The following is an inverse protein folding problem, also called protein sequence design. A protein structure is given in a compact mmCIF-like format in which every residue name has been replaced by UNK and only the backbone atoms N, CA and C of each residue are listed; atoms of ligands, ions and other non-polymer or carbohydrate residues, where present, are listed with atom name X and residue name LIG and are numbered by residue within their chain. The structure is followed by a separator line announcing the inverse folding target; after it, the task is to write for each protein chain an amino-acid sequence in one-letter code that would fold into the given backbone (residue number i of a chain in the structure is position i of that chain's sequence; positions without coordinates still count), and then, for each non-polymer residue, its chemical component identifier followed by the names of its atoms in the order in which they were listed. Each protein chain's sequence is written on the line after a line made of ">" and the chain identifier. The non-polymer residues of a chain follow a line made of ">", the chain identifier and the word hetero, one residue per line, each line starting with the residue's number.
data_IF_438139656153
#
_entry.id   IF_438139656153
#
_cell.length_a   1.000
_cell.length_b   1.000
_cell.length_c   1.000
_cell.angle_alpha   90.00
_cell.angle_beta   90.00
_cell.angle_gamma   90.00
#
_symmetry.space_group_name_H-M   'P 1'
#
loop_
_entity.id
_entity.type
_entity.pdbx_description
1 polymer ?
#
# COMPACT_ATOMS: atom_id res chain seq x y z
N UNK A 1 -9.13 -20.48 29.22
CA UNK A 1 -8.06 -19.86 28.07
C UNK A 1 -8.53 -20.77 26.66
N UNK A 2 -8.96 -19.61 25.91
CA UNK A 2 -8.84 -19.55 24.80
C UNK A 2 -7.36 -19.31 23.99
N UNK A 3 -6.90 -20.46 23.02
CA UNK A 3 -5.69 -19.91 22.18
C UNK A 3 -5.82 -18.91 21.29
N UNK A 4 -5.32 -17.86 21.14
CA UNK A 4 -5.55 -16.74 20.11
C UNK A 4 -4.63 -17.28 18.88
N UNK A 5 -5.35 -18.08 18.30
CA UNK A 5 -4.59 -18.74 16.72
C UNK A 5 -5.23 -17.59 15.86
N UNK A 6 -4.95 -16.24 15.74
CA UNK A 6 -4.62 -15.06 14.86
C UNK A 6 -3.95 -16.30 12.92
N UNK A 7 -5.17 -16.40 13.17
CA UNK A 7 -5.38 -17.39 10.94
C UNK A 7 -4.60 -15.58 10.21
N UNK A 8 -3.49 -16.11 9.62
CA UNK A 8 -2.59 -15.14 8.80
C UNK A 8 -3.51 -15.32 7.56
N UNK A 9 -4.70 -14.95 8.20
CA UNK A 9 -5.45 -14.96 6.64
C UNK A 9 -5.21 -13.46 5.68
N UNK A 10 -4.61 -13.00 4.28
CA UNK A 10 -4.62 -12.24 3.88
C UNK A 10 -5.73 -12.27 3.52
N UNK A 11 -6.82 -11.11 3.85
CA UNK A 11 -8.08 -10.82 4.02
C UNK A 11 -8.13 -9.47 2.64
N UNK A 12 -8.67 -10.19 1.92
CA UNK A 12 -8.57 -9.17 0.48
C UNK A 12 -9.51 -7.93 1.14
N UNK A 13 -8.85 -6.32 1.37
CA UNK A 13 -9.42 -5.01 1.77
C UNK A 13 -10.58 -4.67 1.16
N UNK A 14 -11.53 -4.26 1.34
CA UNK A 14 -12.46 -3.63 1.09
C UNK A 14 -12.16 -2.15 0.06
N UNK A 15 -11.76 -2.35 -0.95
CA UNK A 15 -11.44 -0.64 -1.47
C UNK A 15 -12.71 -0.01 -2.14
N UNK A 16 -13.02 1.39 -1.64
CA UNK A 16 -13.86 2.05 -1.80
C UNK A 16 -13.77 2.69 -3.23
N UNK A 17 -13.08 2.14 -3.94
CA UNK A 17 -12.69 2.67 -5.29
C UNK A 17 -14.01 3.01 -6.77
N UNK A 18 -14.11 3.82 -7.58
CA UNK A 18 -15.28 3.62 -7.91
C UNK A 18 -14.22 4.19 -9.01
N UNK A 19 -13.59 2.57 -9.78
CA UNK A 19 -12.50 2.81 -11.04
C UNK A 19 -13.47 3.40 -12.61
N UNK A 20 -14.99 3.14 -12.16
CA UNK A 20 -15.81 3.71 -13.22
C UNK A 20 -15.72 5.40 -13.74
N UNK A 21 -15.87 5.68 -12.49
CA UNK A 21 -15.78 7.28 -11.99
C UNK A 21 -14.71 7.82 -12.87
N UNK A 22 -13.30 6.85 -12.57
CA UNK A 22 -11.80 7.84 -13.11
C UNK A 22 -11.65 7.31 -14.75
N UNK A 23 -12.10 6.12 -15.37
CA UNK A 23 -11.92 5.76 -16.53
C UNK A 23 -12.73 6.06 -17.56
N UNK A 24 -13.95 6.64 -17.41
CA UNK A 24 -15.21 6.58 -18.22
C UNK A 24 -15.32 5.51 -18.48
N UNK A 25 -15.62 4.37 -17.72
CA UNK A 25 -15.91 3.01 -18.28
C UNK A 25 -14.97 2.69 -19.25
N UNK A 26 -13.56 2.92 -19.30
CA UNK A 26 -12.69 2.25 -20.36
C UNK A 26 -11.89 1.22 -19.47
N UNK A 27 -12.23 -0.11 -20.29
CA UNK A 27 -11.98 -0.80 -19.52
C UNK A 27 -10.57 -1.37 -19.89
N UNK A 28 -9.78 -0.95 -20.93
CA UNK A 28 -8.43 -1.31 -20.84
C UNK A 28 -7.53 0.20 -19.98
N UNK A 29 -8.16 1.24 -19.97
CA UNK A 29 -7.72 2.56 -19.11
C UNK A 29 -7.86 2.03 -17.02
N UNK A 30 -9.09 1.31 -17.08
CA UNK A 30 -9.19 0.85 -15.89
C UNK A 30 -8.48 -0.56 -15.74
N UNK A 31 -7.93 -1.55 -16.25
CA UNK A 31 -6.41 -1.96 -15.96
C UNK A 31 -5.39 -1.91 -15.85
N UNK A 32 -5.05 -0.37 -16.97
CA UNK A 32 -3.73 0.22 -17.01
C UNK A 32 -3.77 1.02 -15.23
N UNK A 33 -4.67 1.50 -14.98
CA UNK A 33 -5.00 2.26 -13.91
C UNK A 33 -4.47 1.49 -12.61
N UNK A 34 -5.41 -0.12 -12.49
CA UNK A 34 -5.04 -0.75 -11.75
C UNK A 34 -3.81 -1.32 -11.39
N UNK A 35 -3.04 -1.65 -12.66
CA UNK A 35 -1.67 -2.06 -12.66
C UNK A 35 -0.86 -0.91 -12.29
N UNK A 36 -0.98 0.67 -12.54
CA UNK A 36 -0.37 1.13 -11.66
C UNK A 36 -0.29 1.60 -10.41
N UNK A 37 -1.83 1.23 -9.91
CA UNK A 37 -1.37 1.01 -8.34
C UNK A 37 -0.58 0.22 -7.75
N UNK A 38 -0.73 -0.82 -8.34
CA UNK A 38 -0.06 -2.38 -7.89
C UNK A 38 1.53 -1.92 -7.70
N UNK A 39 1.86 -1.33 -9.24
CA UNK A 39 3.42 -1.14 -8.96
C UNK A 39 3.88 -0.23 -8.07
N UNK A 40 2.66 1.49 -8.13
CA UNK A 40 3.44 1.96 -6.61
C UNK A 40 3.21 1.04 -5.40
N UNK A 41 2.38 0.16 -4.94
CA UNK A 41 2.11 -0.29 -3.46
C UNK A 41 3.56 -1.41 -3.57
N UNK A 42 3.52 -1.77 -4.87
CA UNK A 42 5.18 -2.70 -4.80
C UNK A 42 6.59 -1.79 -4.43
N UNK A 43 7.10 -0.70 -5.55
CA UNK A 43 7.55 0.27 -5.12
C UNK A 43 7.71 0.70 -3.57
N UNK A 44 7.16 1.07 -3.80
CA UNK A 44 7.37 1.63 -1.90
C UNK A 44 7.48 0.37 -1.00
N UNK A 45 6.96 -0.72 -1.16
CA UNK A 45 7.57 -2.27 -0.15
C UNK A 45 9.53 -2.02 -0.20
N UNK A 46 9.30 -1.85 -1.37
CA UNK A 46 11.02 -1.76 -1.87
C UNK A 46 11.82 -1.44 -1.38
N UNK A 47 11.72 0.30 -1.53
CA UNK A 47 11.72 1.16 -0.77
C UNK A 47 12.21 1.22 0.20
N UNK A 48 10.88 1.08 0.81
CA UNK A 48 11.08 0.70 2.71
C UNK A 48 12.07 0.28 2.74
N UNK A 49 12.49 -1.30 2.14
CA UNK A 49 13.30 -2.16 2.70
C UNK A 49 14.93 -1.80 2.29
N UNK A 50 15.28 -0.87 1.29
CA UNK A 50 16.33 -0.37 1.18
C UNK A 50 16.64 0.76 1.81
N UNK A 51 15.18 1.70 2.20
CA UNK A 51 15.71 2.91 3.07
C UNK A 51 15.67 2.55 4.63
N UNK A 52 15.75 1.32 5.29
CA UNK A 52 15.50 0.97 6.12
C UNK A 52 16.57 0.34 6.44
N UNK A 53 17.73 -0.82 5.38
CA UNK A 53 19.30 -0.87 5.29
C UNK A 53 19.86 0.49 5.37
N UNK A 54 19.53 1.52 4.17
CA UNK A 54 20.32 2.71 4.55
C UNK A 54 20.43 4.04 5.65
N UNK A 55 19.09 3.38 6.51
CA UNK A 55 18.35 4.54 7.48
C UNK A 55 18.22 5.90 6.58
N UNK A 56 17.66 5.57 5.36
CA UNK A 56 17.82 6.69 4.34
C UNK A 56 15.73 6.63 4.45
N UNK A 57 15.16 7.77 5.43
CA UNK A 57 14.22 8.48 5.61
C UNK A 57 14.02 9.11 4.56
N UNK A 58 14.94 10.38 3.96
CA UNK A 58 14.27 10.88 3.07
C UNK A 58 14.18 9.82 1.60
N UNK A 59 15.04 8.74 1.19
CA UNK A 59 14.55 7.92 -0.16
C UNK A 59 12.99 7.82 -0.05
N UNK A 60 12.74 7.41 1.25
CA UNK A 60 11.06 7.02 1.41
C UNK A 60 10.45 7.75 1.26
N UNK A 61 10.52 8.83 2.25
CA UNK A 61 9.24 10.49 1.85
C UNK A 61 9.61 10.45 0.56
N UNK A 62 10.46 10.22 -0.67
CA UNK A 62 10.23 10.72 -2.13
C UNK A 62 9.33 9.68 -2.54
N UNK A 63 9.80 9.05 -2.09
CA UNK A 63 8.78 7.82 -3.41
C UNK A 63 7.30 7.96 -2.87
N UNK A 64 7.13 8.04 -1.24
CA UNK A 64 5.71 8.42 -0.91
C UNK A 64 5.07 9.46 -1.18
N UNK A 65 5.88 10.67 -1.53
CA UNK A 65 5.07 11.86 -2.28
C UNK A 65 5.09 11.71 -4.00
N UNK A 66 6.00 11.27 -4.27
CA UNK A 66 5.59 10.49 -5.96
C UNK A 66 4.01 9.39 -6.20
N UNK A 67 4.09 7.92 -5.31
CA UNK A 67 2.76 7.58 -5.21
C UNK A 67 1.55 8.30 -4.35
N UNK A 68 1.55 9.19 -4.02
CA UNK A 68 0.54 10.55 -3.21
C UNK A 68 -1.06 9.89 -3.87
N UNK A 69 -0.82 10.42 -5.07
CA UNK A 69 -2.14 10.08 -5.96
C UNK A 69 -2.94 8.64 -5.47
N UNK A 70 -2.00 7.89 -5.68
CA UNK A 70 -2.64 6.51 -5.37
C UNK A 70 -3.03 5.89 -4.01
N UNK A 71 -2.49 7.14 -3.20
CA UNK A 71 -2.87 6.41 -1.62
C UNK A 71 -3.95 7.03 -1.25
N UNK A 72 -4.10 8.49 -1.81
CA UNK A 72 -5.50 9.37 -1.28
C UNK A 72 -6.32 8.36 -2.21
N UNK A 73 -6.49 7.82 -3.04
CA UNK A 73 -7.27 6.93 -4.10
C UNK A 73 -7.66 5.48 -3.55
N UNK A 74 -6.27 4.86 -2.68
CA UNK A 74 -7.00 4.43 -2.26
C UNK A 74 -7.71 4.22 -0.67
N UNK A 75 -7.37 5.31 -0.07
CA UNK A 75 -8.60 5.95 0.65
C UNK A 75 -7.84 5.13 2.21
N UNK A 76 -7.21 4.52 2.37
CA UNK A 76 -6.95 3.16 3.55
C UNK A 76 -6.42 4.24 4.59
N UNK A 77 -6.87 4.19 5.35
CA UNK A 77 -6.88 5.29 6.98
C UNK A 77 -5.23 4.01 7.51
N UNK A 78 -5.28 3.07 7.23
CA UNK A 78 -4.36 2.38 7.92
C UNK A 78 -3.54 2.60 7.13
N UNK A 79 -3.61 2.32 5.84
CA UNK A 79 -1.89 2.21 5.07
C UNK A 79 -1.46 3.93 5.35
N UNK A 80 -2.00 4.80 5.33
CA UNK A 80 -1.92 6.05 5.45
C UNK A 80 -1.40 6.47 6.68
N UNK A 81 -1.70 5.81 7.81
CA UNK A 81 -1.45 6.37 9.23
C UNK A 81 0.18 5.23 9.12
N UNK A 82 0.25 4.33 8.55
CA UNK A 82 1.34 3.20 8.31
C UNK A 82 2.66 4.55 7.55
N UNK A 83 2.43 4.61 6.45
CA UNK A 83 3.30 5.41 5.60
C UNK A 83 3.36 6.93 6.73
N UNK A 84 2.56 7.19 7.58
CA UNK A 84 2.55 8.54 8.03
C UNK A 84 3.82 8.21 9.37
N UNK A 85 3.50 7.07 9.91
CA UNK A 85 5.09 6.68 10.95
C UNK A 85 6.18 6.40 10.39
N UNK A 86 6.22 5.30 8.95
CA UNK A 86 7.12 5.10 8.32
C UNK A 86 8.72 6.28 8.00
N UNK A 87 7.67 7.63 6.92
CA UNK A 87 8.14 8.80 7.33
C UNK A 87 9.01 9.12 8.06
N UNK A 88 8.74 9.13 9.30
CA UNK A 88 9.59 9.67 10.45
C UNK A 88 10.48 8.51 11.31
N UNK A 89 10.47 7.50 10.67
CA UNK A 89 10.93 6.33 11.78
C UNK A 89 11.15 4.97 10.23
N UNK A 90 11.80 4.86 9.76
CA UNK A 90 12.18 3.87 8.41
C UNK A 90 12.55 2.77 8.71
N UNK A 91 13.16 2.40 9.39
CA UNK A 91 14.10 1.72 10.64
C UNK A 91 12.94 1.03 11.98
N UNK A 92 11.86 1.61 12.04
CA UNK A 92 10.70 0.56 12.77
C UNK A 92 9.98 -0.80 12.09
N UNK A 93 10.61 -1.86 12.92
CA UNK A 93 10.07 -3.28 12.12
C UNK A 93 8.55 -3.64 12.44
N UNK A 94 8.19 -2.77 13.24
CA UNK A 94 6.65 -3.11 13.84
C UNK A 94 5.73 -2.37 12.37
N UNK A 95 5.80 -1.19 12.29
CA UNK A 95 5.23 -0.48 10.97
C UNK A 95 5.84 -1.14 9.68
N UNK A 96 6.82 -1.69 9.91
CA UNK A 96 7.47 -1.87 8.32
C UNK A 96 7.11 -3.60 8.26
N UNK A 97 6.69 -4.29 8.89
CA UNK A 97 5.78 -5.28 8.69
C UNK A 97 4.27 -5.20 8.48
N UNK A 98 3.47 -4.50 9.18
CA UNK A 98 2.58 -3.78 8.81
C UNK A 98 2.33 -3.22 7.32
N UNK A 99 2.64 -2.46 6.77
CA UNK A 99 3.01 -1.94 5.83
C UNK A 99 3.13 -2.89 4.59
N UNK A 100 3.62 -3.94 4.74
CA UNK A 100 3.91 -5.00 4.20
C UNK A 100 2.83 -5.89 4.01
N UNK A 101 1.83 -5.85 4.97
CA UNK A 101 0.56 -6.83 5.00
C UNK A 101 -0.76 -5.79 4.54
N UNK A 102 -0.65 -4.66 4.66
CA UNK A 102 -1.63 -3.90 3.85
C UNK A 102 -1.30 -3.97 2.65
N UNK A 103 -0.36 -3.78 2.05
CA UNK A 103 -0.01 -3.85 0.51
C UNK A 103 -0.67 -4.80 -0.20
N UNK A 104 0.02 -6.20 0.53
CA UNK A 104 -0.92 -7.55 -0.27
C UNK A 104 -2.17 -7.58 0.34
N UNK A 105 -2.58 -6.92 1.23
CA UNK A 105 -4.05 -6.89 1.22
C UNK A 105 -4.91 -6.39 -0.16
N UNK A 106 -4.06 -4.95 0.12
CA UNK A 106 -4.64 -4.14 -1.05
C UNK A 106 -4.42 -4.66 -2.40
N UNK A 107 -2.82 -5.16 -3.00
CA UNK A 107 -2.98 -5.54 -3.97
C UNK A 107 -3.81 -7.14 -4.69
N UNK A 108 -3.75 -7.79 -3.29
CA UNK A 108 -4.91 -8.83 -3.69
C UNK A 108 -6.39 -8.66 -3.97
N UNK A 109 -7.17 -7.30 -3.59
CA UNK A 109 -7.91 -6.49 -3.94
C UNK A 109 -8.36 -6.03 -5.42
N UNK A 110 -7.08 -5.09 -5.05
CA UNK A 110 -7.19 -4.58 -7.12
C UNK A 110 -6.83 -5.46 -7.72
N UNK A 111 -6.41 -6.97 -7.79
CA UNK A 111 -6.43 -7.66 -8.84
C UNK A 111 -7.99 -8.40 -9.17
N UNK A 112 -8.83 -8.47 -8.16
CA UNK A 112 -10.10 -8.91 -7.86
C UNK A 112 -10.75 -8.01 -8.38
N UNK A 113 -10.69 -6.46 -8.47
CA UNK A 113 -11.65 -5.36 -8.98
C UNK A 113 -11.96 -5.06 -10.30
#
# INVERSE_FOLDING_TARGET
>A
MIPDEISGSSVSRNLFIDFDLYTDGDEEFKKELIDSMIDNLVEMQQVLQEASRRNDTKFFQEVCHKIKPTLEMLADVELLDTVGKLKTAVTDPASGAQLNRICKGIVQSLKQA
#
